data_IF_635550858081
#
_entry.id   IF_635550858081
#
_cell.length_a   1.000
_cell.length_b   1.000
_cell.length_c   1.000
_cell.angle_alpha   90.00
_cell.angle_beta   90.00
_cell.angle_gamma   90.00
#
_symmetry.space_group_name_H-M   'P 1'
#
loop_
_entity.id
_entity.type
_entity.pdbx_description
1 polymer ?
#
# COMPACT_ATOMS: atom_id res chain seq x y z
N UNK A 1 -31.48 -4.43 -6.20
CA UNK A 1 -30.11 -4.29 -5.39
C UNK A 1 -29.39 -3.58 -4.57
N UNK A 2 -28.84 -4.34 -3.93
CA UNK A 2 -28.39 -4.31 -2.52
C UNK A 2 -26.71 -4.19 -2.96
N UNK A 3 -26.34 -3.43 -1.93
CA UNK A 3 -24.88 -2.80 -1.91
C UNK A 3 -24.45 -3.65 -1.57
N UNK A 4 -22.94 -4.04 -1.27
CA UNK A 4 -21.69 -4.85 -1.02
C UNK A 4 -20.55 -4.33 -1.15
N UNK A 5 -19.55 -4.69 -0.28
CA UNK A 5 -18.04 -4.84 -0.32
C UNK A 5 -17.71 -6.04 -0.73
N UNK A 6 -16.43 -5.68 -1.65
CA UNK A 6 -15.70 -7.18 -2.15
C UNK A 6 -14.67 -7.20 -1.59
N UNK A 7 -14.37 -8.54 -0.62
CA UNK A 7 -13.86 -9.09 0.50
C UNK A 7 -12.70 -9.91 0.30
N UNK A 8 -12.83 -10.55 -0.67
CA UNK A 8 -11.64 -11.41 -1.70
C UNK A 8 -12.60 -11.78 -3.05
N UNK A 9 -11.30 -11.87 -3.66
CA UNK A 9 -11.22 -11.88 -5.55
C UNK A 9 -10.36 -13.27 -6.06
N UNK A 10 -11.27 -14.71 -5.95
CA UNK A 10 -10.46 -15.71 -6.53
C UNK A 10 -11.11 -16.04 -7.94
N UNK A 11 -10.71 -14.90 -8.67
CA UNK A 11 -10.33 -15.30 -10.07
C UNK A 11 -12.29 -15.06 -10.38
N UNK A 12 -12.81 -15.75 -10.65
CA UNK A 12 -14.76 -16.02 -11.05
C UNK A 12 -15.35 -15.89 -10.14
N UNK A 13 -14.51 -15.99 -8.69
CA UNK A 13 -15.78 -15.81 -7.74
C UNK A 13 -15.05 -14.83 -6.79
N UNK A 14 -16.18 -13.76 -6.11
CA UNK A 14 -15.63 -12.83 -5.13
C UNK A 14 -16.51 -12.79 -4.22
N UNK A 15 -16.22 -12.81 -2.75
CA UNK A 15 -16.58 -12.70 -1.40
C UNK A 15 -17.06 -11.00 -1.62
N UNK A 16 -18.54 -10.94 -1.22
CA UNK A 16 -19.20 -10.28 -1.10
C UNK A 16 -20.23 -9.82 0.00
N UNK A 17 -19.60 -8.91 0.59
CA UNK A 17 -20.22 -8.35 2.14
C UNK A 17 -21.71 -7.65 1.70
N UNK A 18 -22.43 -7.61 2.89
CA UNK A 18 -23.63 -6.98 2.65
C UNK A 18 -23.68 -5.91 3.86
N UNK A 19 -24.62 -4.85 3.84
CA UNK A 19 -24.75 -3.93 4.85
C UNK A 19 -25.03 -4.47 6.48
N UNK A 20 -25.63 -5.56 6.31
CA UNK A 20 -26.02 -6.50 7.54
C UNK A 20 -24.94 -7.70 8.09
N UNK A 21 -23.49 -7.76 7.42
CA UNK A 21 -22.57 -8.59 7.59
C UNK A 21 -22.59 -9.59 6.76
N UNK A 22 -23.46 -10.21 6.18
CA UNK A 22 -23.54 -11.50 5.65
C UNK A 22 -22.72 -11.56 4.04
N UNK A 23 -22.21 -12.37 4.46
CA UNK A 23 -21.09 -12.28 3.16
C UNK A 23 -21.66 -13.95 1.94
N UNK A 24 -21.74 -13.28 0.95
CA UNK A 24 -22.40 -14.22 -0.03
C UNK A 24 -21.48 -14.65 -1.13
N UNK A 25 -21.25 -15.71 -1.95
CA UNK A 25 -20.87 -15.81 -3.16
C UNK A 25 -21.00 -15.05 -4.53
N UNK A 26 -20.35 -14.47 -5.01
CA UNK A 26 -20.41 -13.45 -5.90
C UNK A 26 -19.69 -13.88 -7.27
N UNK A 27 -20.70 -13.20 -8.18
CA UNK A 27 -20.08 -13.80 -9.58
C UNK A 27 -20.69 -12.37 -10.79
N UNK A 28 -19.55 -11.97 -11.54
CA UNK A 28 -19.79 -11.37 -12.55
C UNK A 28 -21.15 -11.82 -13.51
N UNK A 29 -21.91 -10.83 -13.92
CA UNK A 29 -22.98 -10.93 -15.07
C UNK A 29 -22.50 -10.80 -16.22
N UNK A 30 -21.81 -11.56 -17.18
CA UNK A 30 -21.08 -11.84 -18.22
C UNK A 30 -20.41 -11.19 -18.70
N UNK A 31 -19.66 -10.42 -20.06
CA UNK A 31 -18.63 -9.63 -20.01
C UNK A 31 -18.54 -8.12 -19.84
N UNK A 32 -18.90 -8.04 -18.22
CA UNK A 32 -18.29 -6.25 -18.47
C UNK A 32 -17.00 -5.73 -18.81
N UNK A 33 -17.26 -5.02 -19.58
CA UNK A 33 -16.21 -4.45 -20.91
C UNK A 33 -16.58 -3.06 -19.75
N UNK A 34 -15.34 -2.92 -18.80
CA UNK A 34 -14.98 -1.46 -18.60
C UNK A 34 -14.54 -0.25 -19.84
N UNK A 35 -15.03 0.66 -19.91
CA UNK A 35 -14.81 1.29 -21.07
C UNK A 35 -13.38 1.61 -20.66
N UNK A 36 -12.39 1.25 -21.58
CA UNK A 36 -10.93 2.06 -21.62
C UNK A 36 -9.86 1.41 -21.27
N UNK A 37 -10.24 0.47 -20.13
CA UNK A 37 -9.04 -0.71 -19.50
C UNK A 37 -9.08 -1.95 -19.92
N UNK A 38 -7.91 -2.08 -20.73
CA UNK A 38 -7.67 -3.92 -20.45
C UNK A 38 -7.28 -4.66 -19.30
N UNK A 39 -8.24 -4.58 -18.55
CA UNK A 39 -8.33 -5.08 -17.25
C UNK A 39 -8.65 -6.87 -17.36
N UNK A 40 -7.72 -7.19 -17.16
CA UNK A 40 -8.31 -9.27 -17.03
C UNK A 40 -9.40 -9.61 -16.36
N UNK A 41 -9.38 -8.68 -14.81
CA UNK A 41 -10.50 -9.16 -13.85
C UNK A 41 -10.90 -7.66 -13.44
N UNK A 42 -12.35 -7.41 -13.86
CA UNK A 42 -12.72 -5.76 -13.61
C UNK A 42 -12.42 -5.55 -12.12
N UNK A 43 -12.63 -6.34 -11.16
CA UNK A 43 -13.43 -6.52 -10.08
C UNK A 43 -12.03 -6.60 -9.01
N UNK A 44 -11.80 -5.58 -8.16
CA UNK A 44 -10.29 -6.21 -7.24
C UNK A 44 -11.22 -5.88 -5.77
N UNK A 45 -10.41 -6.02 -4.55
CA UNK A 45 -10.91 -6.13 -3.39
C UNK A 45 -10.72 -4.85 -2.78
N UNK A 46 -11.54 -4.34 -1.79
CA UNK A 46 -12.45 -2.77 -1.04
C UNK A 46 -13.13 -2.13 -2.31
N UNK A 47 -13.53 -2.86 -3.49
CA UNK A 47 -14.58 -2.42 -4.37
C UNK A 47 -16.19 -2.26 -3.75
N UNK A 48 -16.92 -1.63 -3.85
CA UNK A 48 -18.33 -1.29 -3.64
C UNK A 48 -18.80 -1.94 -5.35
N UNK A 49 -19.73 -2.98 -4.67
CA UNK A 49 -20.53 -3.24 -5.94
C UNK A 49 -21.94 -3.52 -5.43
N UNK A 50 -22.45 -3.36 -6.60
CA UNK A 50 -24.47 -3.34 -6.78
C UNK A 50 -24.28 -4.92 -7.10
N UNK A 51 -25.37 -5.94 -6.38
CA UNK A 51 -25.77 -7.18 -6.69
C UNK A 51 -27.16 -7.87 -6.50
N UNK A 52 -27.48 -8.51 -6.75
CA UNK A 52 -28.73 -9.45 -6.69
C UNK A 52 -28.18 -11.00 -6.37
N UNK A 53 -29.31 -10.72 -5.36
CA UNK A 53 -29.28 -12.55 -4.79
C UNK A 53 -29.76 -13.60 -6.04
N UNK A 54 -29.31 -14.17 -6.43
CA UNK A 54 -29.21 -15.26 -7.29
C UNK A 54 -30.15 -16.65 -6.78
N UNK A 55 -29.53 -17.25 -5.64
CA UNK A 55 -30.06 -18.33 -5.02
C UNK A 55 -29.62 -17.57 -3.40
N UNK A 56 -30.90 -17.80 -2.54
CA UNK A 56 -30.93 -18.08 -1.28
C UNK A 56 -29.89 -18.91 -0.42
N UNK A 57 -30.97 -20.12 -0.93
CA UNK A 57 -30.24 -20.85 -0.34
C UNK A 57 -29.11 -21.48 -0.10
N UNK A 58 -28.08 -21.06 -1.43
CA UNK A 58 -26.46 -21.41 -1.95
C UNK A 58 -25.92 -20.38 -1.55
N UNK A 59 -26.50 -18.85 -1.10
CA UNK A 59 -26.06 -17.88 -0.64
C UNK A 59 -25.08 -17.14 -1.85
N UNK A 60 -25.87 -17.35 -3.14
CA UNK A 60 -25.08 -16.91 -4.16
C UNK A 60 -25.73 -15.75 -4.80
N UNK A 61 -24.50 -14.89 -4.85
CA UNK A 61 -25.39 -13.64 -5.48
C UNK A 61 -24.65 -12.81 -7.07
N UNK A 62 -24.83 -12.25 -8.29
CA UNK A 62 -24.92 -11.98 -9.26
C UNK A 62 -24.49 -10.13 -8.87
N UNK A 63 -23.19 -10.20 -9.61
CA UNK A 63 -22.78 -8.68 -9.38
C UNK A 63 -23.23 -7.84 -10.54
N UNK A 64 -24.34 -6.84 -10.38
CA UNK A 64 -24.67 -6.11 -11.53
C UNK A 64 -23.81 -4.70 -11.78
N UNK A 65 -23.11 -4.05 -10.98
CA UNK A 65 -22.55 -2.78 -11.13
C UNK A 65 -21.33 -2.77 -10.43
N UNK A 66 -20.38 -1.89 -10.39
CA UNK A 66 -19.29 -1.44 -9.72
C UNK A 66 -19.40 0.10 -9.51
N UNK A 67 -19.50 0.75 -8.42
CA UNK A 67 -19.74 1.81 -8.12
C UNK A 67 -18.18 2.36 -8.44
N UNK A 68 -18.06 3.80 -8.81
CA UNK A 68 -16.84 4.36 -9.31
C UNK A 68 -16.01 4.30 -8.42
N UNK A 69 -14.76 4.32 -8.64
CA UNK A 69 -13.56 3.99 -7.25
C UNK A 69 -12.66 5.16 -7.31
N UNK A 70 -12.80 5.48 -5.88
CA UNK A 70 -12.08 6.89 -5.52
C UNK A 70 -10.18 6.72 -5.97
N UNK A 71 -9.79 5.85 -5.69
CA UNK A 71 -8.56 5.27 -5.51
C UNK A 71 -7.86 3.96 -6.17
N UNK A 72 -7.21 3.05 -6.33
CA UNK A 72 -7.03 2.06 -6.88
C UNK A 72 -5.74 1.75 -6.79
N UNK A 73 -4.64 0.22 -6.86
CA UNK A 73 -3.68 -0.02 -6.86
C UNK A 73 -3.85 -0.92 -7.89
N UNK A 74 -2.52 -0.72 -9.07
CA UNK A 74 -2.62 -1.66 -10.15
C UNK A 74 -1.08 -2.43 -10.07
N UNK A 75 -0.87 -3.49 -10.74
CA UNK A 75 0.34 -4.50 -10.48
C UNK A 75 -0.34 -5.03 -11.87
N UNK A 76 1.22 -4.57 -12.71
CA UNK A 76 1.62 -5.01 -14.11
C UNK A 76 2.14 -6.53 -14.04
N UNK A 77 1.82 -7.08 -14.54
CA UNK A 77 1.85 -8.81 -14.80
C UNK A 77 3.18 -8.82 -15.81
N UNK A 78 4.19 -9.69 -15.26
CA UNK A 78 5.42 -9.95 -15.25
C UNK A 78 5.31 -10.81 -17.01
N UNK A 79 4.14 -11.26 -17.16
CA UNK A 79 4.13 -12.35 -18.21
C UNK A 79 3.54 -11.45 -19.55
N UNK A 80 2.39 -10.38 -18.79
CA UNK A 80 1.88 -9.49 -20.38
C UNK A 80 2.12 -8.31 -20.23
N UNK A 81 2.51 -7.14 -20.65
CA UNK A 81 3.01 -5.97 -20.48
C UNK A 81 2.13 -5.22 -20.98
N UNK A 82 0.47 -5.58 -21.48
CA UNK A 82 -0.78 -4.89 -21.51
C UNK A 82 -2.10 -5.32 -20.88
N UNK A 83 -1.67 -5.84 -19.54
CA UNK A 83 -3.11 -6.14 -18.83
C UNK A 83 -2.21 -5.94 -17.27
N UNK A 84 -3.11 -4.85 -16.37
CA UNK A 84 -2.64 -4.56 -15.62
C UNK A 84 -3.58 -4.78 -14.52
N UNK A 85 -3.74 -5.58 -13.64
CA UNK A 85 -4.69 -6.33 -12.32
C UNK A 85 -5.02 -5.10 -11.14
N UNK A 86 -5.85 -5.38 -11.46
CA UNK A 86 -6.13 -4.01 -9.69
C UNK A 86 -6.44 -5.07 -8.69
N UNK A 87 -5.68 -4.58 -8.05
CA UNK A 87 -5.36 -5.48 -6.53
C UNK A 87 -6.14 -4.89 -4.91
N UNK A 88 -6.44 -3.76 -5.47
CA UNK A 88 -7.13 -3.28 -4.20
C UNK A 88 -7.56 -1.40 -5.01
N UNK A 89 -8.38 -1.10 -4.00
CA UNK A 89 -9.67 -0.07 -4.40
C UNK A 89 -9.86 0.35 -3.23
N UNK A 90 -10.52 1.54 -3.43
CA UNK A 90 -11.41 2.43 -2.31
C UNK A 90 -10.35 2.78 -1.15
N UNK A 91 -9.25 2.73 -1.00
CA UNK A 91 -8.26 2.99 -0.14
C UNK A 91 -8.18 3.96 1.00
N UNK A 92 -8.41 4.29 2.14
CA UNK A 92 -8.30 5.52 2.89
C UNK A 92 -6.71 5.64 3.27
N UNK A 93 -6.03 4.81 3.50
CA UNK A 93 -4.69 4.24 3.39
C UNK A 93 -4.08 3.45 2.97
N UNK A 94 -2.50 3.71 3.44
CA UNK A 94 -1.87 2.48 2.95
C UNK A 94 -0.44 2.36 4.05
N UNK A 95 -0.48 1.57 4.82
CA UNK A 95 1.11 1.43 5.96
C UNK A 95 1.91 0.80 5.84
N UNK A 96 2.78 1.23 5.82
CA UNK A 96 4.59 0.97 5.66
C UNK A 96 5.43 0.23 7.12
N UNK A 97 5.05 -1.02 7.36
CA UNK A 97 5.73 -1.47 8.23
C UNK A 97 7.16 -1.45 7.86
N UNK A 98 8.06 -0.72 8.51
CA UNK A 98 9.79 -0.72 8.19
C UNK A 98 10.06 -1.00 9.57
N UNK A 99 11.72 -1.88 9.73
CA UNK A 99 12.30 -2.04 10.85
C UNK A 99 14.16 -1.38 10.62
N UNK A 100 14.50 -1.26 11.47
CA UNK A 100 15.90 -0.28 11.29
C UNK A 100 16.59 -1.79 11.21
N UNK A 101 16.44 -2.65 11.72
CA UNK A 101 17.69 -3.42 12.28
C UNK A 101 17.37 -4.94 11.17
N UNK A 102 16.58 -5.75 11.55
CA UNK A 102 15.80 -7.00 11.49
C UNK A 102 14.59 -7.57 10.58
N UNK A 103 14.36 -7.66 9.10
CA UNK A 103 15.39 -7.12 8.28
C UNK A 103 15.26 -5.73 8.06
N UNK A 104 16.54 -4.94 8.05
CA UNK A 104 16.20 -3.68 7.35
C UNK A 104 15.75 -3.08 6.23
N UNK A 105 14.85 -2.21 6.53
CA UNK A 105 14.21 -1.49 5.68
C UNK A 105 15.06 -0.30 5.27
N UNK A 106 15.55 -0.26 3.87
CA UNK A 106 16.34 1.29 3.59
C UNK A 106 15.61 1.85 3.26
N UNK A 107 15.83 3.21 3.48
CA UNK A 107 15.38 4.88 3.23
C UNK A 107 14.47 4.52 1.61
N UNK A 108 15.17 4.51 0.69
CA UNK A 108 15.01 3.62 -0.76
C UNK A 108 13.81 3.19 -0.98
N UNK A 109 13.56 2.38 -0.45
CA UNK A 109 12.61 1.88 -0.45
C UNK A 109 11.70 2.62 0.66
N UNK A 110 11.56 2.86 1.57
CA UNK A 110 10.43 3.62 2.33
C UNK A 110 9.76 5.03 1.30
N UNK A 111 11.16 5.64 1.21
CA UNK A 111 10.88 6.58 -0.19
C UNK A 111 10.02 5.96 -1.55
N UNK A 112 10.18 5.11 -2.07
CA UNK A 112 9.68 4.47 -3.27
C UNK A 112 8.11 3.94 -2.60
N UNK A 113 8.09 3.74 -1.93
CA UNK A 113 6.21 3.10 -1.17
C UNK A 113 6.04 4.51 -0.85
N UNK A 114 6.42 5.46 -0.78
CA UNK A 114 5.79 6.77 -0.13
C UNK A 114 5.17 7.48 -1.63
N UNK A 115 6.28 7.84 -2.33
CA UNK A 115 5.84 7.76 -4.06
C UNK A 115 4.74 6.99 -4.38
N UNK A 116 5.11 5.86 -4.94
CA UNK A 116 3.91 4.58 -5.69
C UNK A 116 2.60 5.57 -5.04
N UNK A 117 2.77 5.51 -3.30
CA UNK A 117 1.17 5.18 -2.92
C UNK A 117 0.76 7.12 -3.11
N UNK A 118 1.49 7.92 -3.16
CA UNK A 118 1.19 9.46 -3.57
C UNK A 118 0.91 9.52 -5.50
N UNK A 119 0.98 8.88 -6.16
CA UNK A 119 0.79 8.64 -7.70
C UNK A 119 -0.48 7.70 -7.70
N UNK A 120 -0.81 7.30 -6.61
CA UNK A 120 -2.38 6.57 -6.29
C UNK A 120 -3.19 7.41 -5.75
N UNK A 121 -2.77 8.62 -5.49
CA UNK A 121 -3.61 9.35 -4.36
C UNK A 121 -3.94 8.46 -2.77
N UNK A 122 -3.01 8.17 -2.31
CA UNK A 122 -3.23 6.92 -1.49
C UNK A 122 -2.17 7.48 0.01
N UNK A 123 -3.23 8.58 1.38
CA UNK A 123 -2.65 8.63 2.05
C UNK A 123 -1.37 7.78 2.79
N UNK A 124 -0.25 8.07 3.42
CA UNK A 124 0.28 6.93 3.70
C UNK A 124 1.15 7.62 5.74
N UNK A 125 1.14 6.27 5.78
CA UNK A 125 2.04 6.42 7.28
C UNK A 125 3.03 5.45 7.27
N UNK A 126 4.19 5.58 8.21
CA UNK A 126 5.17 4.61 8.57
C UNK A 126 4.95 4.62 9.79
N UNK A 127 5.14 2.61 9.67
CA UNK A 127 4.97 2.35 11.34
C UNK A 127 6.78 1.50 11.37
N UNK A 128 6.93 2.15 12.74
CA UNK A 128 8.73 1.38 12.48
C UNK A 128 8.70 0.43 13.60
N UNK A 129 8.68 -1.01 13.20
CA UNK A 129 7.92 -1.68 14.21
C UNK A 129 10.17 -2.59 14.56
N UNK A 130 9.76 -3.41 16.07
CA UNK A 130 10.51 -3.66 17.05
C UNK A 130 11.65 -3.06 17.05
N UNK A 131 10.96 -1.93 18.03
CA UNK A 131 12.02 -1.24 19.41
C UNK A 131 12.31 -1.58 20.08
N UNK A 132 11.87 -2.78 20.42
CA UNK A 132 12.64 -3.40 21.43
C UNK A 132 13.83 -3.74 21.59
N UNK A 133 14.37 -4.25 20.47
CA UNK A 133 15.73 -4.59 19.30
C UNK A 133 17.00 -3.74 19.02
N UNK A 134 16.50 -2.37 19.16
CA UNK A 134 17.24 -1.02 19.43
C UNK A 134 17.85 -0.59 20.36
N UNK A 135 19.11 -0.28 20.64
CA UNK A 135 19.99 0.68 21.30
C UNK A 135 19.99 1.92 21.24
N UNK A 136 20.13 2.43 22.32
CA UNK A 136 20.00 4.39 22.49
C UNK A 136 20.60 4.84 21.17
N UNK A 137 21.52 4.30 20.49
CA UNK A 137 21.40 5.37 19.04
C UNK A 137 20.82 4.55 18.26
N UNK A 138 20.90 3.23 18.04
CA UNK A 138 19.13 3.37 17.17
C UNK A 138 17.91 3.66 17.42
N UNK A 139 17.52 4.46 18.71
CA UNK A 139 16.24 4.68 18.93
C UNK A 139 16.94 5.95 18.74
N UNK A 140 17.96 6.49 18.79
CA UNK A 140 18.13 7.98 18.54
C UNK A 140 18.41 8.39 16.68
N UNK A 141 18.57 7.54 15.97
CA UNK A 141 18.52 7.44 14.56
C UNK A 141 16.98 7.21 13.98
N UNK A 142 16.48 6.25 14.91
CA UNK A 142 14.78 6.57 14.73
C UNK A 142 14.29 7.61 14.28
N UNK A 143 14.41 8.20 15.49
CA UNK A 143 13.95 9.20 16.30
C UNK A 143 14.00 10.65 14.55
N UNK A 144 15.38 10.43 14.32
CA UNK A 144 15.56 11.46 13.43
C UNK A 144 15.17 11.30 12.29
N UNK A 145 15.08 9.80 11.34
CA UNK A 145 14.36 9.45 10.16
C UNK A 145 12.59 9.39 10.12
N UNK A 146 12.29 9.21 11.80
CA UNK A 146 10.66 9.97 12.02
C UNK A 146 10.43 11.27 11.97
N UNK A 147 10.96 12.28 12.36
CA UNK A 147 11.27 13.83 12.22
C UNK A 147 11.26 14.35 10.83
N UNK A 148 12.37 13.50 10.14
CA UNK A 148 12.66 14.00 8.29
C UNK A 148 11.03 13.61 8.02
N UNK A 149 10.33 12.57 7.96
CA UNK A 149 9.13 12.21 7.01
C UNK A 149 8.10 12.79 8.01
N UNK A 150 7.90 13.14 9.08
CA UNK A 150 7.47 13.97 9.70
C UNK A 150 7.18 15.70 9.01
N UNK A 151 8.22 16.41 8.70
CA UNK A 151 9.09 17.23 8.43
C UNK A 151 7.92 17.32 7.00
N UNK A 152 7.72 16.59 6.34
CA UNK A 152 7.29 16.44 4.99
C UNK A 152 5.91 16.34 4.95
N UNK A 153 4.94 15.70 6.34
CA UNK A 153 3.84 15.66 6.39
C UNK A 153 3.50 13.99 6.40
N UNK A 154 4.43 13.25 6.56
CA UNK A 154 4.16 11.86 6.81
C UNK A 154 3.93 11.29 8.16
N UNK A 155 3.07 10.65 8.42
CA UNK A 155 2.76 10.48 10.08
C UNK A 155 3.97 9.09 10.23
N UNK A 156 4.73 8.61 11.42
CA UNK A 156 5.15 7.60 11.92
C UNK A 156 5.17 7.36 13.10
N UNK A 157 4.48 6.23 13.44
CA UNK A 157 4.46 5.51 14.51
C UNK A 157 5.54 4.34 15.42
N UNK A 158 6.14 4.21 15.95
CA UNK A 158 6.82 3.57 16.59
C UNK A 158 6.20 2.38 17.45
N UNK A 159 6.85 1.76 17.07
CA UNK A 159 5.86 -0.03 17.87
C UNK A 159 6.90 -0.75 18.11
N UNK A 160 6.46 -1.76 19.06
CA UNK A 160 7.22 -2.92 19.25
C UNK A 160 5.84 -3.92 19.93
N UNK A 161 5.73 -4.83 19.02
CA UNK A 161 4.91 -6.22 19.22
C UNK A 161 4.78 -7.36 19.99
N UNK A 162 6.18 -6.83 20.54
CA UNK A 162 6.75 -7.81 21.42
C UNK A 162 6.45 -7.56 22.96
N UNK A 163 6.69 -6.52 23.57
CA UNK A 163 6.96 -5.34 24.75
C UNK A 163 5.29 -4.41 24.67
N UNK A 164 4.48 -4.89 23.37
CA UNK A 164 2.94 -4.09 23.50
C UNK A 164 3.17 -2.23 23.23
N UNK A 165 4.32 -2.05 22.94
CA UNK A 165 4.54 -0.33 22.83
C UNK A 165 3.90 -0.05 21.55
N UNK A 166 3.01 0.85 21.82
CA UNK A 166 2.95 1.47 20.47
C UNK A 166 1.33 0.58 19.62
N UNK A 167 1.12 -0.37 20.29
CA UNK A 167 -0.03 -0.85 19.53
C UNK A 167 -1.25 -0.34 19.79
N UNK A 168 -1.37 0.96 20.60
CA UNK A 168 -2.64 1.34 20.88
C UNK A 168 -2.77 2.51 19.71
N UNK A 169 -1.59 2.84 19.44
CA UNK A 169 -1.47 4.25 18.43
C UNK A 169 -1.92 3.27 17.45
N UNK A 170 -1.10 2.21 16.87
CA UNK A 170 -1.17 1.23 15.54
C UNK A 170 -2.60 0.99 15.44
N UNK A 171 -3.30 0.94 16.08
CA UNK A 171 -4.92 0.54 16.64
C UNK A 171 -5.77 1.81 16.25
N UNK A 172 -5.44 2.51 16.73
CA UNK A 172 -5.89 3.94 16.29
C UNK A 172 -5.66 4.66 14.80
N UNK A 173 -4.66 4.41 14.45
CA UNK A 173 -4.54 4.50 13.46
C UNK A 173 -5.19 4.05 12.27
N UNK A 174 -5.66 2.74 12.60
CA UNK A 174 -6.44 1.79 11.53
C UNK A 174 -8.05 2.14 11.57
N UNK A 175 -8.16 2.33 13.11
CA UNK A 175 -9.97 2.47 13.39
C UNK A 175 -10.91 3.29 12.80
N UNK A 176 -11.73 2.17 11.56
CA UNK A 176 -12.51 2.50 10.65
C UNK A 176 -12.20 2.97 9.40
N UNK A 177 -10.97 2.59 8.83
CA UNK A 177 -10.22 2.92 7.76
C UNK A 177 -10.27 1.46 7.08
N UNK A 178 -10.37 1.45 5.50
CA UNK A 178 -9.64 0.33 4.74
C UNK A 178 -7.95 0.93 4.61
N UNK A 179 -7.38 -0.31 5.16
CA UNK A 179 -6.16 0.28 5.16
C UNK A 179 -5.20 -1.13 3.94
N UNK A 180 -3.72 -0.71 3.15
CA UNK A 180 -3.31 -1.57 2.55
C UNK A 180 -2.13 -1.39 3.52
N UNK A 181 -1.54 -2.99 3.99
CA UNK A 181 -0.38 -3.16 5.03
C UNK A 181 0.54 -3.52 4.11
N UNK A 182 1.34 -3.17 4.29
CA UNK A 182 2.96 -3.45 3.36
C UNK A 182 4.40 -3.36 4.20
N UNK A 183 5.49 -4.26 3.74
CA UNK A 183 7.00 -4.00 4.34
C UNK A 183 7.30 -5.24 3.95
N UNK A 184 8.33 -5.32 4.31
CA UNK A 184 9.38 -6.48 3.94
C UNK A 184 9.29 -7.96 4.70
N UNK A 185 9.43 -8.87 4.31
CA UNK A 185 8.91 -9.96 5.01
C UNK A 185 10.02 -10.54 6.54
N UNK A 186 8.91 -10.53 7.38
CA UNK A 186 9.83 -10.68 8.93
C UNK A 186 9.53 -9.05 9.48
N UNK A 187 9.18 -7.84 9.11
CA UNK A 187 9.18 -6.79 9.65
C UNK A 187 8.13 -6.69 10.64
N UNK A 188 7.30 -8.09 10.83
CA UNK A 188 6.17 -7.88 11.95
C UNK A 188 5.00 -7.85 11.76
N UNK A 189 4.50 -7.57 10.86
CA UNK A 189 3.10 -7.24 10.02
C UNK A 189 1.95 -8.23 10.87
N UNK A 190 2.12 -9.50 10.90
CA UNK A 190 1.22 -10.50 11.11
C UNK A 190 1.56 -10.11 13.03
N UNK A 191 2.39 -9.96 13.46
CA UNK A 191 2.46 -9.79 15.00
C UNK A 191 1.83 -8.76 15.11
N UNK A 192 1.80 -7.60 14.67
CA UNK A 192 1.15 -5.82 14.62
C UNK A 192 -0.29 -6.63 14.75
N UNK A 193 -0.80 -7.10 12.96
CA UNK A 193 -2.42 -7.41 13.22
C UNK A 193 -2.74 -8.51 14.18
N UNK A 194 -2.17 -9.48 14.62
CA UNK A 194 -2.76 -10.38 15.80
C UNK A 194 -2.44 -9.72 17.21
N UNK A 195 -1.38 -8.70 17.18
CA UNK A 195 -1.65 -8.07 18.73
C UNK A 195 -2.91 -7.15 19.06
N UNK A 196 -3.89 -6.39 17.46
CA UNK A 196 -4.76 -6.00 17.76
C UNK A 196 -5.92 -6.77 17.69
N UNK A 197 -6.09 -7.63 16.86
CA UNK A 197 -7.06 -8.57 16.53
C UNK A 197 -6.69 -10.15 16.59
N UNK A 198 -6.73 -10.47 17.84
CA UNK A 198 -6.30 -11.66 18.34
C UNK A 198 -7.04 -12.85 17.28
N UNK A 199 -8.38 -12.45 17.37
CA UNK A 199 -9.22 -13.83 16.90
C UNK A 199 -9.43 -13.42 15.59
N UNK A 200 -8.41 -12.98 14.79
CA UNK A 200 -8.10 -13.50 13.08
C UNK A 200 -7.65 -14.61 13.25
N UNK A 201 -6.79 -14.64 14.53
CA UNK A 201 -5.87 -16.26 14.25
C UNK A 201 -5.01 -16.23 12.95
N UNK A 202 -4.38 -15.34 12.54
CA UNK A 202 -3.45 -15.19 11.48
C UNK A 202 -2.27 -15.97 11.89
N UNK A 203 -1.94 -16.86 11.22
CA UNK A 203 -1.03 -17.89 11.57
C UNK A 203 -0.03 -17.21 11.65
N UNK A 204 0.96 -17.13 12.38
CA UNK A 204 2.11 -16.10 13.25
C UNK A 204 3.23 -16.61 12.53
N UNK A 205 3.01 -18.04 12.43
CA UNK A 205 4.65 -18.64 11.44
C UNK A 205 4.36 -19.46 9.82
N UNK A 206 3.48 -19.07 9.43
CA UNK A 206 2.83 -18.72 8.02
C UNK A 206 3.20 -17.79 6.96
N UNK A 207 3.34 -16.58 7.53
CA UNK A 207 3.24 -15.31 6.85
C UNK A 207 4.70 -14.99 5.89
N UNK A 208 5.78 -16.18 6.40
CA UNK A 208 7.13 -16.52 5.61
C UNK A 208 6.82 -17.38 4.73
N UNK A 209 5.49 -18.57 5.08
CA UNK A 209 5.39 -20.05 4.10
C UNK A 209 4.21 -20.28 3.80
N UNK A 210 2.94 -19.02 3.61
CA UNK A 210 2.01 -19.71 2.67
C UNK A 210 2.49 -20.38 1.27
N UNK A 211 3.63 -20.11 1.37
CA UNK A 211 4.48 -20.32 -0.33
C UNK A 211 4.85 -22.30 -0.52
N UNK A 212 4.35 -22.41 0.79
CA UNK A 212 4.85 -23.97 0.99
C UNK A 212 3.70 -25.39 0.65
N UNK A 213 2.20 -24.91 -0.13
CA UNK A 213 1.85 -26.53 -0.36
C UNK A 213 1.12 -26.18 -1.96
N UNK A 214 2.23 -26.42 -2.31
CA UNK A 214 1.22 -27.16 -3.70
C UNK A 214 1.37 -26.01 -4.73
N UNK A 215 2.94 -25.91 -5.56
CA UNK A 215 2.61 -25.55 -7.68
C UNK A 215 1.90 -24.88 -7.77
N UNK A 216 0.97 -23.87 -7.27
CA UNK A 216 0.08 -23.07 -7.84
C UNK A 216 0.74 -21.57 -6.59
N UNK A 217 1.25 -20.76 -6.95
CA UNK A 217 1.29 -19.54 -6.32
C UNK A 217 -0.27 -18.84 -6.31
N UNK A 218 -0.42 -18.73 -4.50
CA UNK A 218 -1.56 -17.75 -4.29
C UNK A 218 -1.19 -16.51 -4.35
N UNK A 219 -2.58 -15.88 -5.81
CA UNK A 219 -1.84 -14.82 -6.56
C UNK A 219 -3.56 -13.44 -6.46
N UNK A 220 -4.01 -13.94 -5.12
CA UNK A 220 -5.33 -13.17 -5.03
C UNK A 220 -5.15 -12.37 -3.69
N UNK A 221 -5.64 -11.07 -3.63
CA UNK A 221 -5.65 -9.95 -2.85
C UNK A 221 -7.06 -10.38 -1.51
N UNK A 222 -6.63 -10.75 -0.05
CA UNK A 222 -7.72 -10.71 0.35
C UNK A 222 -7.76 -9.36 1.34
N UNK A 223 -8.74 -9.32 2.26
CA UNK A 223 -9.00 -8.08 2.81
C UNK A 223 -9.88 -8.52 4.22
N UNK A 224 -9.20 -8.35 5.28
CA UNK A 224 -9.48 -9.03 6.65
C UNK A 224 -10.53 -8.31 7.72
N UNK A 225 -11.30 -7.98 8.01
CA UNK A 225 -11.96 -7.14 9.13
C UNK A 225 -11.51 -7.43 10.61
N UNK A 226 -10.92 -6.33 10.97
CA UNK A 226 -10.19 -6.62 12.18
C UNK A 226 -10.87 -6.14 13.17
N UNK A 227 -11.39 -4.87 13.12
CA UNK A 227 -12.87 -4.32 13.92
C UNK A 227 -13.87 -3.82 13.52
N UNK A 228 -14.89 -3.73 13.84
CA UNK A 228 -16.06 -2.96 13.19
C UNK A 228 -16.10 -1.65 12.27
N UNK A 229 -16.41 -2.10 10.98
CA UNK A 229 -15.61 -0.99 9.22
C UNK A 229 -14.70 -0.47 9.52
N UNK A 230 -13.45 -1.91 9.84
CA UNK A 230 -12.03 -1.44 10.17
C UNK A 230 -11.32 -2.50 9.02
N UNK A 231 -10.48 -2.56 8.07
CA UNK A 231 -10.48 -3.69 7.45
C UNK A 231 -8.50 -3.43 7.12
N UNK A 232 -7.75 -4.59 6.94
CA UNK A 232 -6.32 -4.30 6.36
C UNK A 232 -6.73 -5.24 5.04
N UNK A 233 -6.21 -4.74 4.38
CA UNK A 233 -5.67 -5.78 2.83
C UNK A 233 -4.19 -6.36 2.94
N UNK A 234 -4.20 -7.50 3.00
CA UNK A 234 -2.91 -7.88 2.77
C UNK A 234 -2.80 -8.50 1.45
N UNK A 235 -1.82 -8.46 0.69
CA UNK A 235 -1.70 -8.63 -0.82
C UNK A 235 -0.62 -9.61 -1.42
N UNK A 236 -0.55 -10.61 -1.32
CA UNK A 236 0.27 -11.89 -1.66
C UNK A 236 1.68 -11.26 -3.07
N UNK A 237 2.12 -11.28 -2.55
CA UNK A 237 3.31 -10.63 -3.60
C UNK A 237 3.31 -9.49 -4.25
N UNK A 238 2.49 -8.36 -3.69
CA UNK A 238 3.01 -6.99 -3.45
C UNK A 238 4.16 -7.18 -2.82
N UNK A 239 5.31 -7.62 -3.33
CA UNK A 239 6.49 -7.26 -2.61
C UNK A 239 7.21 -6.27 -2.28
N UNK A 240 6.69 -5.16 -3.19
CA UNK A 240 6.88 -3.99 -3.46
C UNK A 240 5.77 -3.18 -4.31
N UNK A 241 5.57 -2.31 -3.72
CA UNK A 241 4.46 -0.84 -4.86
C UNK A 241 5.22 -0.08 -5.37
N UNK A 242 6.13 -0.80 -6.67
CA UNK A 242 6.34 -0.50 -7.88
C UNK A 242 5.73 0.64 -8.35
N UNK A 243 6.74 1.65 -8.56
CA UNK A 243 6.47 2.64 -9.56
C UNK A 243 6.03 2.26 -11.28
N UNK A 244 4.92 2.32 -11.37
CA UNK A 244 4.12 1.69 -12.52
C UNK A 244 3.74 2.74 -13.34
N UNK A 245 4.38 2.65 -14.52
CA UNK A 245 4.05 3.59 -15.43
C UNK A 245 3.84 4.98 -15.04
N UNK A 246 4.74 5.33 -13.87
CA UNK A 246 5.21 7.03 -14.03
C UNK A 246 6.19 7.61 -14.92
N UNK A 247 5.39 8.67 -15.65
CA UNK A 247 6.52 9.35 -16.73
C UNK A 247 7.41 9.49 -15.30
N UNK A 248 8.98 9.84 -16.09
CA UNK A 248 9.66 10.43 -15.59
C UNK A 248 9.86 12.00 -14.55
N UNK A 249 9.37 12.57 -15.57
CA UNK A 249 8.65 13.85 -15.41
C UNK A 249 7.59 14.07 -14.26
N UNK A 250 7.04 12.81 -14.02
CA UNK A 250 5.69 13.23 -12.95
C UNK A 250 6.60 12.84 -11.45
N UNK A 251 7.53 11.77 -11.25
CA UNK A 251 8.35 11.54 -10.29
C UNK A 251 8.59 12.76 -9.08
N UNK A 252 9.27 13.47 -9.34
CA UNK A 252 9.31 15.00 -8.49
C UNK A 252 7.99 15.46 -7.97
N UNK A 253 6.77 15.44 -8.64
CA UNK A 253 5.48 15.52 -8.55
C UNK A 253 4.90 14.87 -6.70
N UNK A 254 5.35 13.59 -6.80
CA UNK A 254 5.16 12.32 -5.87
C UNK A 254 6.04 12.78 -4.47
N UNK A 255 7.14 13.80 -4.45
CA UNK A 255 7.44 13.95 -3.34
C UNK A 255 7.24 15.54 -2.69
N UNK A 256 6.23 15.40 -1.78
CA UNK A 256 5.50 16.70 -1.39
C UNK A 256 6.67 17.96 -1.42
N UNK A 257 7.57 17.58 -0.39
CA UNK A 257 8.70 18.83 -0.77
C UNK A 257 9.38 19.30 -2.20
N UNK A 258 9.34 18.36 -2.91
CA UNK A 258 9.72 18.86 -4.08
C UNK A 258 8.68 19.64 -4.77
N UNK A 259 7.31 19.11 -5.06
CA UNK A 259 5.87 19.57 -5.58
C UNK A 259 5.93 20.32 -5.23
N UNK A 260 6.01 21.53 -3.58
CA UNK A 260 6.06 22.87 -3.48
C UNK A 260 7.32 23.70 -4.21
N UNK A 261 8.29 23.27 -4.77
CA UNK A 261 8.86 24.05 -5.14
C UNK A 261 9.03 23.69 -6.96
N UNK A 262 8.62 23.03 -7.59
CA UNK A 262 8.51 23.04 -9.07
C UNK A 262 8.26 23.46 -9.63
N UNK A 263 7.64 24.86 -9.31
CA UNK A 263 7.39 25.96 -9.95
C UNK A 263 8.22 27.08 -10.07
N UNK A 264 8.91 26.63 -9.48
CA UNK A 264 10.59 27.83 -9.29
C UNK A 264 11.92 27.45 -9.64
N UNK A 265 11.82 26.53 -10.57
CA UNK A 265 13.31 26.47 -11.53
C UNK A 265 13.16 27.45 -12.66
N UNK A 266 14.19 27.63 -12.51
CA UNK A 266 14.10 28.79 -14.34
C UNK A 266 13.70 27.81 -15.38
N UNK A 267 13.80 26.65 -15.40
CA UNK A 267 12.95 26.08 -16.46
C UNK A 267 12.24 25.15 -16.52
N UNK A 268 10.45 25.31 -16.74
CA UNK A 268 9.42 24.60 -17.06
C UNK A 268 9.81 22.85 -17.04
N UNK A 269 10.59 22.63 -18.21
CA UNK A 269 11.11 21.06 -18.32
C UNK A 269 12.27 20.48 -17.70
N UNK A 270 12.42 21.12 -16.20
CA UNK A 270 13.54 20.90 -15.70
C UNK A 270 13.55 19.05 -14.60
N UNK A 271 14.32 18.23 -15.20
CA UNK A 271 14.20 16.85 -14.53
C UNK A 271 15.00 17.28 -12.74
N UNK A 272 15.43 18.15 -13.09
CA UNK A 272 16.02 18.42 -11.28
C UNK A 272 17.62 17.26 -11.10
N UNK A 273 18.31 17.43 -12.27
CA UNK A 273 19.49 16.45 -12.10
C UNK A 273 20.50 17.50 -12.45
N UNK A 274 20.92 18.13 -13.98
CA UNK A 274 21.84 18.17 -14.08
C UNK A 274 21.30 19.56 -14.65
N UNK A 275 20.42 20.78 -14.58
CA UNK A 275 20.27 22.29 -15.36
C UNK A 275 20.12 22.74 -13.97
N UNK A 276 21.08 24.19 -14.22
CA UNK A 276 21.60 25.04 -13.71
C UNK A 276 20.18 25.99 -13.06
N UNK A 277 20.36 26.91 -12.10
CA UNK A 277 19.21 27.39 -11.63
C UNK A 277 18.02 26.31 -11.35
N UNK A 278 17.99 25.08 -10.59
CA UNK A 278 17.18 24.68 -10.23
C UNK A 278 16.79 24.39 -8.46
N UNK A 279 15.97 24.88 -8.06
CA UNK A 279 15.00 25.54 -7.37
C UNK A 279 15.14 23.80 -6.11
N UNK A 280 14.91 22.83 -6.98
CA UNK A 280 15.21 21.69 -5.96
C UNK A 280 16.88 21.62 -5.76
N UNK A 281 17.06 21.54 -6.41
CA UNK A 281 19.12 21.68 -6.05
C UNK A 281 19.37 22.97 -4.91
N UNK A 282 19.03 23.68 -5.06
CA UNK A 282 19.11 24.70 -4.20
C UNK A 282 18.94 24.14 -2.91
N UNK A 283 17.59 24.06 -2.95
CA UNK A 283 17.03 23.44 -1.32
C UNK A 283 17.63 22.02 -0.95
N UNK A 284 18.25 21.24 -2.07
CA UNK A 284 18.92 20.27 -1.56
C UNK A 284 20.62 20.90 -0.36
N UNK A 285 21.11 22.21 -1.28
CA UNK A 285 22.28 22.54 -1.07
C UNK A 285 22.07 23.32 0.41
N UNK A 286 20.79 23.98 0.27
CA UNK A 286 20.25 24.79 1.74
C UNK A 286 19.92 23.90 2.92
N UNK A 287 19.65 22.35 2.64
CA UNK A 287 19.25 21.77 3.56
C UNK A 287 17.78 21.45 3.98
N UNK A 288 17.49 22.20 3.34
CA UNK A 288 15.51 21.94 2.89
C UNK A 288 14.91 21.07 2.19
N UNK A 289 15.97 20.61 1.61
CA UNK A 289 15.38 18.62 1.45
C UNK A 289 16.14 17.97 1.43
N UNK A 290 16.07 16.90 2.51
CA UNK A 290 16.97 16.12 3.00
C UNK A 290 17.80 15.10 1.60
N UNK A 291 19.24 14.90 1.75
CA UNK A 291 19.93 14.61 0.90
C UNK A 291 19.49 13.40 0.30
N UNK A 292 19.43 12.52 1.36
CA UNK A 292 18.82 11.01 1.24
C UNK A 292 17.26 10.75 0.39
N UNK A 293 16.63 11.64 0.41
CA UNK A 293 15.03 11.82 -0.43
C UNK A 293 15.45 12.31 -1.56
N UNK A 294 16.56 13.21 -1.94
CA UNK A 294 17.00 13.76 -3.84
C UNK A 294 17.80 12.71 -4.27
N UNK A 295 18.70 11.73 -3.60
CA UNK A 295 19.26 10.74 -3.95
C UNK A 295 18.11 9.01 -3.98
N UNK A 296 17.03 9.40 -3.18
CA UNK A 296 16.31 8.24 -3.84
C UNK A 296 15.24 9.08 -5.16
N UNK A 297 14.89 10.50 -4.95
CA UNK A 297 14.71 10.68 -6.42
C UNK A 297 15.55 10.57 -7.41
N UNK A 298 16.68 10.26 -7.80
CA UNK A 298 17.91 10.28 -8.62
C UNK A 298 17.93 8.82 -9.39
N UNK A 299 17.98 7.68 -7.66
CA UNK A 299 17.70 6.51 -8.05
C UNK A 299 16.22 5.89 -8.73
N UNK A 300 15.47 6.86 -8.36
CA UNK A 300 13.87 6.48 -9.22
C UNK A 300 14.07 6.92 -10.56
N UNK A 301 14.89 7.63 -10.94
CA UNK A 301 15.12 8.55 -12.03
C UNK A 301 16.23 7.36 -13.17
N UNK A 302 16.88 7.16 -12.86
CA UNK A 302 17.77 6.32 -13.35
C UNK A 302 16.94 4.83 -13.36
N UNK A 303 15.89 4.22 -12.94
CA UNK A 303 15.51 3.42 -13.15
C UNK A 303 16.39 2.09 -12.10
N UNK A 304 17.12 2.63 -11.55
CA UNK A 304 18.11 2.13 -9.94
C UNK A 304 17.07 1.17 -9.14
N UNK A 305 17.51 0.40 -9.39
CA UNK A 305 17.38 -1.04 -8.48
C UNK A 305 17.95 -0.77 -7.10
N UNK A 306 17.80 0.30 -6.40
CA UNK A 306 17.89 0.32 -5.17
C UNK A 306 17.62 -0.72 -4.16
N UNK A 307 16.83 -2.34 -4.66
CA UNK A 307 16.48 -3.15 -3.59
C UNK A 307 16.94 -3.56 -2.81
N UNK A 308 18.27 -2.98 -1.86
CA UNK A 308 18.91 -3.93 -1.24
C UNK A 308 18.78 -2.96 -0.17
#
# INVERSE_FOLDING_TARGET
MQNGLILRSTGSWYDVRDADGHIFQGRLKGKFKLKGLKVTNPIAVGDRVTFEVEDEAENTVVITDIVPRENYIIRQSVHKTAQGHILAANLDQAVLLATLTLPRTSLGFIDRFLVSAESFRIPTAIVFNKTDILNDEGLAYQREIMDLYGQIGYTSLSTSAIEGEGIDAFRQLLDHKVTLLSGHSGVGKSSLVNAIAPDLNLRTNEVSTFANKGVHTTTFAEMFEIAPDTYIIDTPGIKELGLIDTNKSEIGHYFPEMRDRLNQCRFHNCLHINEPGCAIKDAVGEGDIAESRYMSYLSMMDGGDNRR
#
